data_IF_042071849606
#
_entry.id   IF_042071849606
#
_cell.length_a   1.000
_cell.length_b   1.000
_cell.length_c   1.000
_cell.angle_alpha   90.00
_cell.angle_beta   90.00
_cell.angle_gamma   90.00
#
_symmetry.space_group_name_H-M   'P 1'
#
loop_
_entity.id
_entity.type
_entity.pdbx_description
1 polymer ?
#
# COMPACT_ATOMS: atom_id res chain seq x y z
N UNK A 1 0.09 16.07 6.60
CA UNK A 1 -0.26 15.55 7.64
C UNK A 1 0.48 14.08 8.19
N UNK A 2 0.84 14.04 9.56
CA UNK A 2 1.57 12.88 9.57
C UNK A 2 0.62 11.95 9.49
N UNK A 3 0.97 10.33 9.59
CA UNK A 3 -0.17 9.38 9.53
C UNK A 3 -0.38 9.09 10.97
N UNK A 4 -1.84 8.92 11.35
CA UNK A 4 -1.62 8.16 12.56
C UNK A 4 -1.28 7.03 12.84
N UNK A 5 -0.35 6.74 14.02
CA UNK A 5 -0.02 5.30 14.21
C UNK A 5 -1.00 4.94 14.84
N UNK A 6 -1.15 3.28 14.45
CA UNK A 6 -2.26 2.17 15.15
C UNK A 6 -1.78 1.94 16.66
N UNK A 7 -0.94 1.90 16.74
CA UNK A 7 -0.18 1.48 18.34
C UNK A 7 1.52 1.96 17.95
N UNK A 8 2.18 1.75 18.94
CA UNK A 8 3.85 1.93 18.86
C UNK A 8 5.15 0.91 19.12
N UNK A 9 4.14 -0.38 18.29
CA UNK A 9 4.38 -1.98 18.26
C UNK A 9 5.07 -1.46 16.80
N UNK A 10 5.66 -2.75 16.77
CA UNK A 10 6.65 -2.95 15.24
C UNK A 10 5.83 -4.49 15.09
N UNK A 11 5.39 -4.48 13.70
CA UNK A 11 4.20 -5.52 13.38
C UNK A 11 4.59 -6.25 11.85
N UNK A 12 4.66 -7.33 12.07
CA UNK A 12 4.84 -8.19 10.13
C UNK A 12 3.77 -8.07 9.29
N UNK A 13 3.79 -8.90 8.00
CA UNK A 13 2.88 -8.89 7.23
C UNK A 13 1.65 -9.94 7.57
N UNK A 14 2.16 -11.24 7.97
CA UNK A 14 1.38 -11.76 8.75
C UNK A 14 0.26 -11.59 10.15
N UNK A 15 0.80 -10.44 10.71
CA UNK A 15 0.08 -10.10 11.46
C UNK A 15 -0.82 -8.67 11.30
N UNK A 16 -0.03 -7.62 10.37
CA UNK A 16 -1.39 -7.26 9.49
C UNK A 16 -2.23 -7.94 8.47
N UNK A 17 -2.17 -9.18 7.99
CA UNK A 17 -3.38 -10.04 7.31
C UNK A 17 -4.06 -10.28 8.72
N UNK A 18 -4.08 -10.96 9.79
CA UNK A 18 -4.75 -11.20 10.80
C UNK A 18 -6.01 -9.93 11.27
N UNK A 19 -5.50 -8.68 10.81
CA UNK A 19 -6.43 -7.63 11.54
C UNK A 19 -7.42 -7.35 10.98
N UNK A 20 -8.77 -6.57 11.47
CA UNK A 20 -10.01 -6.99 10.91
C UNK A 20 -9.82 -5.86 9.51
N UNK A 21 -10.51 -5.69 8.24
CA UNK A 21 -10.74 -5.18 7.08
C UNK A 21 -10.70 -3.56 7.33
N UNK A 22 -11.60 -3.65 8.42
CA UNK A 22 -12.11 -1.47 8.05
C UNK A 22 -11.56 -0.81 8.21
N UNK A 23 -10.18 -1.34 8.54
CA UNK A 23 -9.09 -0.22 8.80
C UNK A 23 -7.84 -0.26 7.59
N UNK A 24 -7.48 0.24 6.81
CA UNK A 24 -6.00 -0.04 6.40
C UNK A 24 -5.12 0.63 6.53
N UNK A 25 -4.24 -0.29 6.36
CA UNK A 25 -2.60 0.41 7.43
C UNK A 25 -1.14 0.11 6.25
N UNK A 26 -0.39 1.18 6.43
CA UNK A 26 0.45 0.58 5.43
C UNK A 26 1.41 0.81 6.79
N UNK A 27 2.34 -0.52 6.76
CA UNK A 27 3.80 -1.24 7.63
C UNK A 27 4.81 -0.20 6.65
N UNK A 28 5.42 1.06 8.21
CA UNK A 28 6.59 1.38 7.64
C UNK A 28 7.65 1.53 8.90
N UNK A 29 8.21 0.39 8.07
CA UNK A 29 9.88 0.31 9.19
C UNK A 29 9.01 -0.53 10.44
N UNK A 30 8.16 -1.59 10.03
CA UNK A 30 7.04 -2.19 10.96
C UNK A 30 6.08 -1.76 11.61
N UNK A 31 5.79 -0.14 11.76
CA UNK A 31 4.80 0.72 12.59
C UNK A 31 3.83 0.74 11.28
N UNK A 32 2.82 0.73 12.23
CA UNK A 32 1.46 0.71 11.26
C UNK A 32 0.87 1.94 11.44
N UNK A 33 1.39 2.47 9.99
CA UNK A 33 0.06 4.03 10.09
C UNK A 33 -1.05 4.08 8.97
N UNK A 34 -2.23 4.63 9.49
CA UNK A 34 -3.24 4.35 9.09
C UNK A 34 -3.64 5.39 7.81
N UNK A 35 -3.65 4.98 7.00
CA UNK A 35 -4.30 5.36 5.69
C UNK A 35 -5.79 6.12 5.71
N UNK A 36 -6.80 6.31 6.46
CA UNK A 36 -7.78 7.15 6.77
C UNK A 36 -7.82 8.37 6.99
N UNK A 37 -8.84 9.30 6.82
CA UNK A 37 -9.94 8.91 6.04
C UNK A 37 -9.59 8.53 4.48
N UNK A 38 -10.20 7.92 3.94
CA UNK A 38 -10.22 7.74 2.35
C UNK A 38 -10.31 8.71 1.82
N UNK A 39 -9.59 8.75 0.84
CA UNK A 39 -9.10 10.07 0.01
C UNK A 39 -10.51 10.66 -1.26
N UNK A 40 -10.50 11.75 -0.87
CA UNK A 40 -11.56 12.34 -1.62
C UNK A 40 -11.75 12.44 -3.50
N UNK A 41 -12.97 12.81 -4.26
CA UNK A 41 -12.97 12.41 -5.38
C UNK A 41 -12.06 13.59 -6.24
N UNK A 42 -11.64 14.17 -6.12
CA UNK A 42 -10.20 14.71 -6.66
C UNK A 42 -8.96 13.78 -6.46
N UNK A 43 -8.66 13.44 -5.59
CA UNK A 43 -7.55 12.58 -5.85
C UNK A 43 -7.61 10.68 -6.98
N UNK A 44 -8.93 10.32 -6.82
CA UNK A 44 -9.41 9.35 -7.66
C UNK A 44 -8.93 9.79 -9.15
N UNK A 45 -9.65 10.84 -9.40
CA UNK A 45 -9.55 11.36 -10.64
C UNK A 45 -8.34 11.46 -11.46
N UNK A 46 -7.55 12.25 -10.33
CA UNK A 46 -6.06 12.36 -10.64
C UNK A 46 -5.58 11.59 -10.68
N UNK A 47 -5.48 10.04 -10.00
CA UNK A 47 -4.95 8.92 -9.75
C UNK A 47 -5.09 8.17 -11.35
N UNK A 48 -6.92 8.37 -11.51
CA UNK A 48 -7.21 7.36 -12.69
C UNK A 48 -6.75 7.62 -14.12
N UNK A 49 -6.39 9.02 -14.12
CA UNK A 49 -5.93 9.57 -15.19
C UNK A 49 -4.54 9.56 -15.16
N UNK A 50 -3.66 9.22 -14.15
CA UNK A 50 -2.08 9.44 -14.63
C UNK A 50 -2.21 7.29 -14.75
N UNK A 51 -3.40 6.63 -13.99
CA UNK A 51 -3.20 5.20 -14.20
C UNK A 51 -3.37 4.96 -15.80
N UNK A 52 -4.14 6.09 -16.56
CA UNK A 52 -4.52 5.54 -17.69
C UNK A 52 -3.45 5.86 -18.82
N UNK A 53 -2.67 6.86 -18.37
CA UNK A 53 -1.66 7.71 -19.27
C UNK A 53 -0.13 6.28 -19.17
N UNK A 54 0.23 6.02 -18.37
CA UNK A 54 0.83 5.43 -17.99
C UNK A 54 0.89 4.03 -18.02
N UNK A 55 -0.52 3.15 -18.60
CA UNK A 55 -0.95 2.00 -19.23
C UNK A 55 -0.65 2.10 -20.49
N UNK A 56 -1.27 3.15 -21.16
CA UNK A 56 -1.55 3.53 -22.52
C UNK A 56 0.18 3.94 -23.00
N UNK A 57 1.08 3.90 -21.95
CA UNK A 57 2.22 4.35 -22.66
C UNK A 57 3.09 2.85 -22.53
N UNK A 58 2.83 1.86 -21.57
CA UNK A 58 3.50 0.76 -21.64
C UNK A 58 2.98 -0.35 -22.35
N UNK A 59 1.92 -0.19 -23.32
CA UNK A 59 0.95 -1.03 -23.86
C UNK A 59 1.56 -2.04 -24.94
N UNK A 60 1.48 -3.10 -24.73
CA UNK A 60 1.94 -4.12 -25.95
C UNK A 60 3.47 -3.92 -25.36
N UNK A 61 3.89 -3.71 -24.18
CA UNK A 61 5.41 -3.92 -23.75
C UNK A 61 5.35 -5.04 -22.75
N UNK A 62 6.42 -5.59 -21.73
CA UNK A 62 6.17 -6.45 -20.49
C UNK A 62 5.85 -6.02 -19.46
N UNK A 63 5.52 -4.69 -19.47
CA UNK A 63 5.43 -4.29 -18.24
C UNK A 63 4.05 -4.05 -17.62
N UNK A 64 3.29 -3.36 -16.42
CA UNK A 64 1.91 -4.00 -16.06
C UNK A 64 2.17 -2.97 -15.28
N UNK A 65 0.52 -2.38 -15.15
CA UNK A 65 0.26 -1.12 -14.36
C UNK A 65 -1.06 -1.74 -13.08
N UNK A 66 -0.33 -1.48 -12.03
CA UNK A 66 -1.26 -1.52 -10.57
C UNK A 66 -1.66 0.05 -9.78
N UNK A 67 -2.92 -0.21 -9.38
CA UNK A 67 -3.36 1.18 -8.67
C UNK A 67 -3.58 0.47 -7.21
N UNK A 68 -3.82 1.64 -6.60
CA UNK A 68 -4.01 1.30 -4.99
C UNK A 68 -5.47 1.05 -4.40
N UNK A 69 -5.89 0.14 -3.91
CA UNK A 69 -5.61 -0.72 -3.22
C UNK A 69 -4.77 -1.92 -3.76
N UNK A 70 -3.26 -1.98 -3.53
CA UNK A 70 -2.54 -3.26 -3.61
C UNK A 70 -0.98 -3.66 -2.67
N UNK A 71 -1.31 -4.25 -2.12
CA UNK A 71 0.37 -4.57 -1.22
C UNK A 71 1.34 -4.97 -1.70
N UNK A 72 2.65 -3.75 -1.70
CA UNK A 72 3.73 -3.81 -2.08
C UNK A 72 4.82 -4.05 -0.96
N UNK A 73 5.53 -5.23 -1.13
CA UNK A 73 6.40 -5.62 0.02
C UNK A 73 7.56 -5.66 -0.17
N UNK A 74 7.81 -4.82 0.39
CA UNK A 74 9.45 -4.61 0.02
C UNK A 74 10.86 -5.36 1.43
N UNK A 75 10.94 -7.18 1.36
CA UNK A 75 11.87 -7.35 2.08
C UNK A 75 13.33 -6.94 2.43
N UNK A 76 14.00 -6.52 3.07
CA UNK A 76 15.46 -6.17 3.60
C UNK A 76 16.41 -7.44 3.10
N UNK A 77 15.79 -8.37 3.21
CA UNK A 77 17.28 -9.60 2.95
C UNK A 77 15.99 -10.51 2.18
N UNK A 78 16.41 -11.76 2.89
CA UNK A 78 15.76 -13.32 2.17
C UNK A 78 14.27 -13.28 2.76
N UNK A 79 14.18 -13.01 3.84
CA UNK A 79 12.98 -13.28 4.69
C UNK A 79 11.73 -13.54 3.83
N UNK A 80 11.17 -14.47 4.51
CA UNK A 80 9.71 -15.20 4.18
C UNK A 80 8.64 -14.02 4.19
N UNK A 81 7.61 -13.71 3.06
CA UNK A 81 6.48 -12.66 3.06
C UNK A 81 6.35 -12.49 4.60
N UNK A 82 5.47 -13.42 5.28
CA UNK A 82 5.33 -13.24 6.82
C UNK A 82 6.19 -12.33 7.34
N UNK A 83 7.42 -12.20 7.73
CA UNK A 83 8.29 -11.66 8.69
C UNK A 83 8.11 -10.06 7.64
N UNK A 84 8.22 -9.89 6.71
CA UNK A 84 7.93 -8.42 5.80
C UNK A 84 7.44 -7.62 6.69
N UNK A 85 8.22 -6.00 7.16
CA UNK A 85 7.70 -5.04 8.22
C UNK A 85 7.22 -3.51 7.17
#
# INVERSE_FOLDING_TARGET
MALALRDEQRHTYEEYLAWPEEARYELIDGFAYAMGPAPLRQHQRIVLEMARQIAAAVDGGPCEVNVAPFDVRLPRANEGDELID
#
